data_IF_491114507734
#
_entry.id   IF_491114507734
#
_cell.length_a   1.000
_cell.length_b   1.000
_cell.length_c   1.000
_cell.angle_alpha   90.00
_cell.angle_beta   90.00
_cell.angle_gamma   90.00
#
_symmetry.space_group_name_H-M   'P 1'
#
loop_
_entity.id
_entity.type
_entity.pdbx_description
1 polymer ?
#
# COMPACT_ATOMS: atom_id res chain seq x y z
N UNK A 1 -4.17 -2.77 -18.89
CA UNK A 1 -3.62 -3.46 -17.73
C UNK A 1 -4.39 -3.98 -16.82
N UNK A 2 -3.83 -5.75 -16.33
CA UNK A 2 -4.98 -6.27 -15.62
C UNK A 2 -4.84 -5.49 -13.83
N UNK A 3 -5.66 -6.40 -13.07
CA UNK A 3 -5.48 -6.09 -11.63
C UNK A 3 -4.46 -6.40 -11.24
N UNK A 4 -4.11 -7.41 -11.81
CA UNK A 4 -2.37 -8.21 -11.15
C UNK A 4 -1.08 -7.22 -11.08
N UNK A 5 -0.92 -6.82 -12.52
CA UNK A 5 -0.08 -5.62 -13.36
C UNK A 5 -0.45 -4.38 -12.21
N UNK A 6 -1.48 -4.22 -12.19
CA UNK A 6 -1.71 -3.01 -11.34
C UNK A 6 -0.51 -2.79 -10.16
N UNK A 7 -1.49 -3.65 -9.31
CA UNK A 7 -1.08 -3.92 -7.83
C UNK A 7 0.38 -4.54 -7.79
N UNK A 8 1.05 -5.18 -8.68
CA UNK A 8 2.17 -5.53 -9.00
C UNK A 8 3.82 -4.09 -9.00
N UNK A 9 2.81 -3.54 -9.96
CA UNK A 9 3.72 -2.08 -10.15
C UNK A 9 3.56 -1.30 -9.08
N UNK A 10 2.29 -0.90 -8.98
CA UNK A 10 1.90 0.34 -7.50
C UNK A 10 2.38 -0.53 -6.22
N UNK A 11 2.34 -1.58 -5.71
CA UNK A 11 2.99 -1.96 -4.66
C UNK A 11 4.62 -1.93 -4.22
N UNK A 12 5.50 -2.04 -5.72
CA UNK A 12 6.90 -1.43 -5.66
C UNK A 12 6.67 0.09 -5.47
N UNK A 13 6.62 0.56 -6.17
CA UNK A 13 6.33 2.60 -5.65
C UNK A 13 5.47 2.07 -4.58
N UNK A 14 5.01 1.70 -3.99
CA UNK A 14 4.05 2.43 -2.55
C UNK A 14 5.34 1.92 -1.49
N UNK A 15 6.07 0.83 -1.87
CA UNK A 15 6.92 0.23 -1.16
C UNK A 15 8.54 1.67 -1.11
N UNK A 16 8.84 2.20 -2.27
CA UNK A 16 9.54 2.97 -2.50
C UNK A 16 9.44 4.11 -1.55
N UNK A 17 7.98 4.89 -1.85
CA UNK A 17 7.54 5.76 -1.18
C UNK A 17 7.86 5.70 0.45
N UNK A 18 6.71 4.36 0.91
CA UNK A 18 6.77 4.85 2.35
C UNK A 18 8.13 4.85 3.06
N UNK A 19 9.21 3.95 2.38
CA UNK A 19 10.69 3.61 2.92
C UNK A 19 11.21 5.32 3.17
N UNK A 20 11.08 5.97 1.80
CA UNK A 20 11.47 7.49 1.95
C UNK A 20 11.33 8.37 2.77
N UNK A 21 9.73 8.11 3.16
CA UNK A 21 8.86 8.53 3.87
C UNK A 21 9.58 8.33 5.24
N UNK A 22 9.73 7.38 5.64
CA UNK A 22 10.47 6.95 7.25
C UNK A 22 11.57 7.38 7.37
N UNK A 23 12.30 7.28 5.70
CA UNK A 23 13.81 7.94 6.62
C UNK A 23 13.78 9.84 6.34
N UNK A 24 12.75 10.25 6.52
CA UNK A 24 12.64 11.73 6.39
C UNK A 24 12.81 12.29 4.62
N UNK A 25 13.77 11.40 3.76
CA UNK A 25 13.38 11.88 2.48
C UNK A 25 11.78 12.46 1.50
N UNK A 26 11.16 12.47 1.99
CA UNK A 26 9.48 12.49 1.37
C UNK A 26 9.18 13.02 2.43
N UNK A 27 8.47 14.00 2.10
CA UNK A 27 6.81 14.46 2.72
C UNK A 27 5.37 13.78 2.66
N UNK A 28 4.38 13.54 3.47
CA UNK A 28 3.35 12.70 3.68
C UNK A 28 2.46 13.45 2.03
N UNK A 29 3.28 14.62 1.78
CA UNK A 29 2.05 15.04 0.46
C UNK A 29 2.21 13.74 -0.47
N UNK A 30 3.50 13.66 -0.60
CA UNK A 30 4.22 12.62 -1.40
C UNK A 30 3.12 11.91 -1.71
N UNK A 31 3.27 10.59 -0.45
CA UNK A 31 1.97 9.76 0.06
C UNK A 31 0.71 9.88 -0.87
N UNK A 32 0.35 11.03 -0.12
CA UNK A 32 -1.78 11.40 -0.69
C UNK A 32 -1.55 11.67 -1.99
N UNK A 33 -0.90 12.31 -2.71
CA UNK A 33 -1.05 12.88 -4.02
C UNK A 33 -0.72 11.11 -5.13
N UNK A 34 0.69 10.23 -4.77
CA UNK A 34 0.32 8.66 -4.78
C UNK A 34 -1.14 8.21 -4.67
N UNK A 35 -1.83 8.03 -3.43
CA UNK A 35 -2.74 7.86 -3.46
C UNK A 35 -4.07 7.93 -4.12
N UNK A 36 -3.91 9.24 -4.85
CA UNK A 36 -4.71 9.99 -5.18
C UNK A 36 -4.92 9.47 -6.95
N UNK A 37 -3.56 9.60 -7.03
CA UNK A 37 -3.09 8.90 -9.03
C UNK A 37 -3.47 7.25 -8.77
N UNK A 38 -2.78 6.91 -7.29
CA UNK A 38 -3.03 5.24 -8.01
C UNK A 38 -4.68 4.94 -7.82
N UNK A 39 -5.83 6.18 -7.17
CA UNK A 39 -7.13 5.56 -6.99
C UNK A 39 -7.84 6.28 -8.41
N UNK A 40 -7.42 7.21 -9.12
CA UNK A 40 -7.43 7.58 -10.39
C UNK A 40 -7.45 6.61 -11.62
N UNK A 41 -5.75 6.07 -11.57
CA UNK A 41 -5.45 4.74 -12.67
C UNK A 41 -6.38 3.23 -12.32
N UNK A 42 -6.96 3.34 -11.18
CA UNK A 42 -7.34 2.01 -10.55
C UNK A 42 -8.76 2.17 -11.46
N UNK A 43 -9.54 3.30 -11.10
CA UNK A 43 -10.70 3.56 -11.79
C UNK A 43 -11.11 3.08 -13.53
N UNK A 44 -9.92 2.93 -14.05
CA UNK A 44 -9.73 2.39 -16.04
C UNK A 44 -9.15 1.16 -15.91
N UNK A 45 -9.02 0.72 -14.30
CA UNK A 45 -9.15 -0.52 -14.40
C UNK A 45 -10.24 -1.24 -14.76
N UNK A 46 -10.40 -2.46 -16.12
CA UNK A 46 -11.69 -3.48 -16.14
C UNK A 46 -10.98 -4.53 -15.01
N UNK A 47 -12.33 -5.30 -13.93
CA UNK A 47 -12.33 -5.96 -13.20
C UNK A 47 -13.33 -6.74 -12.76
N UNK A 48 -14.20 -7.93 -12.79
CA UNK A 48 -14.87 -8.62 -12.17
C UNK A 48 -15.14 -8.36 -10.89
N UNK A 49 -16.09 -8.95 -10.21
CA UNK A 49 -16.60 -8.85 -8.88
C UNK A 49 -16.23 -10.18 -8.11
N UNK A 50 -16.33 -11.23 -9.48
CA UNK A 50 -15.96 -13.10 -9.03
C UNK A 50 -14.52 -12.77 -8.87
N UNK A 51 -14.06 -11.75 -8.69
CA UNK A 51 -12.33 -12.49 -9.66
C UNK A 51 -11.53 -12.43 -8.16
N UNK A 52 -11.10 -13.39 -7.41
CA UNK A 52 -10.58 -13.61 -6.66
C UNK A 52 -8.93 -12.79 -6.23
N UNK A 53 -8.69 -12.41 -4.87
CA UNK A 53 -7.93 -11.80 -4.49
C UNK A 53 -6.85 -12.23 -4.26
N UNK A 54 -5.35 -11.99 -4.62
CA UNK A 54 -4.33 -12.61 -4.24
C UNK A 54 -3.88 -11.89 -2.73
N UNK A 55 -3.07 -12.37 -1.98
CA UNK A 55 -2.05 -12.04 -0.98
C UNK A 55 -1.65 -10.61 -0.36
N UNK A 56 -1.20 -10.63 -2.08
CA UNK A 56 -0.41 -9.34 -2.10
C UNK A 56 -1.50 -7.98 -2.09
N UNK A 57 -2.42 -8.19 -3.52
CA UNK A 57 -3.40 -7.42 -3.33
C UNK A 57 -3.81 -7.01 -2.11
N UNK A 58 -4.23 -7.70 -1.62
CA UNK A 58 -5.08 -7.55 0.34
C UNK A 58 -3.91 -6.56 0.45
N UNK A 59 -2.55 -6.90 0.91
CA UNK A 59 -1.71 -6.69 2.05
C UNK A 59 -1.94 -4.78 1.08
N UNK A 60 -1.61 -4.70 -0.51
CA UNK A 60 -1.44 -3.32 -1.61
C UNK A 60 -2.48 -2.92 -0.57
N UNK A 61 -3.48 -3.01 -1.06
CA UNK A 61 -4.91 -2.16 -0.63
C UNK A 61 -5.08 -1.66 0.98
N UNK A 62 -4.43 -2.78 2.07
CA UNK A 62 -4.77 -2.78 3.45
C UNK A 62 -3.59 -1.31 3.73
N UNK A 63 -2.72 -1.35 2.95
CA UNK A 63 -1.45 -0.26 3.17
C UNK A 63 -1.60 0.99 2.90
N UNK A 64 -2.04 0.80 1.78
CA UNK A 64 -2.92 2.22 0.49
C UNK A 64 -3.63 2.72 1.37
N UNK A 65 -4.55 2.05 2.12
CA UNK A 65 -5.86 2.66 3.18
C UNK A 65 -5.31 3.07 4.59
N UNK A 66 -4.35 2.45 4.89
CA UNK A 66 -3.49 2.33 6.71
C UNK A 66 -3.07 4.41 6.21
N UNK A 67 -2.07 4.16 5.18
CA UNK A 67 -1.09 5.25 4.93
C UNK A 67 -2.16 6.82 4.83
N UNK A 68 -3.16 6.84 4.18
CA UNK A 68 -4.18 7.70 3.76
C UNK A 68 -5.05 8.28 5.22
N UNK A 69 -5.03 6.69 5.97
CA UNK A 69 -6.17 7.20 7.00
C UNK A 69 -5.60 7.52 8.35
N UNK A 70 -4.32 7.46 7.97
CA UNK A 70 -3.60 7.82 9.45
C UNK A 70 -3.04 9.57 8.73
N UNK A 71 -2.94 9.92 9.65
CA UNK A 71 -2.24 11.48 9.64
C UNK A 71 -0.47 11.28 10.01
N UNK A 72 0.45 11.90 9.17
CA UNK A 72 1.69 12.25 9.21
C UNK A 72 2.46 11.80 11.03
N UNK A 73 1.70 12.20 11.70
CA UNK A 73 2.09 12.22 13.36
C UNK A 73 1.95 10.67 13.82
N UNK A 74 0.94 10.13 13.20
CA UNK A 74 0.71 8.92 13.70
C UNK A 74 1.42 7.65 12.78
N UNK A 75 1.53 8.07 11.57
CA UNK A 75 2.71 7.53 10.68
C UNK A 75 4.15 7.45 10.85
N UNK A 76 4.46 8.69 11.85
CA UNK A 76 6.17 8.76 11.93
C UNK A 76 6.25 8.48 13.98
N UNK A 77 5.07 8.27 14.49
CA UNK A 77 5.55 8.30 16.23
C UNK A 77 4.72 6.85 17.22
N UNK A 78 3.96 6.32 15.70
CA UNK A 78 3.59 4.91 16.77
C UNK A 78 4.41 4.24 16.12
N UNK A 79 5.49 3.53 16.69
CA UNK A 79 6.32 2.36 16.31
C UNK A 79 5.66 0.97 15.97
N UNK A 80 4.49 0.50 17.03
CA UNK A 80 3.51 -0.01 16.66
C UNK A 80 2.88 -0.52 15.19
N UNK A 81 2.29 0.62 14.59
CA UNK A 81 1.59 0.80 13.54
C UNK A 81 2.67 0.82 12.04
N UNK A 82 3.82 1.41 12.59
CA UNK A 82 5.17 1.59 11.37
C UNK A 82 5.99 0.27 11.39
N UNK A 83 6.13 -0.81 12.60
CA UNK A 83 5.93 -1.98 12.01
C UNK A 83 5.69 -2.92 11.74
N UNK A 84 4.26 -3.07 11.85
CA UNK A 84 3.29 -3.31 10.83
C UNK A 84 3.09 -3.25 9.89
N UNK A 85 3.48 -1.74 9.51
CA UNK A 85 3.48 -1.70 7.93
C UNK A 85 4.63 -1.74 6.91
N UNK A 86 5.79 -1.85 8.22
CA UNK A 86 6.51 -2.41 7.48
C UNK A 86 7.58 -3.49 7.23
N UNK A 87 6.40 -4.30 7.98
CA UNK A 87 6.12 -5.87 8.18
C UNK A 87 5.35 -6.02 6.80
N UNK A 88 4.61 -5.46 6.37
CA UNK A 88 3.53 -5.02 5.03
C UNK A 88 4.57 -5.07 3.97
N UNK A 89 5.26 -4.30 3.67
CA UNK A 89 6.08 -3.52 2.93
C UNK A 89 7.29 -4.70 2.47
N UNK A 90 7.57 -5.28 3.58
CA UNK A 90 8.64 -5.97 3.17
C UNK A 90 8.18 -7.19 2.59
N UNK A 91 6.56 -7.37 2.89
CA UNK A 91 5.43 -8.71 2.08
C UNK A 91 5.88 -8.25 0.74
N UNK A 92 5.77 -6.87 0.37
CA UNK A 92 5.51 -6.82 -0.97
C UNK A 92 6.38 -6.97 -1.79
N UNK A 93 7.36 -6.47 -1.07
CA UNK A 93 8.87 -6.55 -1.82
C UNK A 93 9.64 -8.15 -1.52
N UNK A 94 8.45 -9.41 -1.43
CA UNK A 94 9.38 -10.48 -1.44
C UNK A 94 10.26 -10.94 -0.41
N UNK A 95 10.62 -10.14 0.72
CA UNK A 95 11.31 -10.19 1.46
C UNK A 95 10.49 -10.55 2.98
N UNK A 96 9.29 -10.75 3.14
CA UNK A 96 8.65 -10.86 4.38
C UNK A 96 7.61 -12.23 4.24
N UNK A 97 7.48 -12.74 5.16
CA UNK A 97 5.75 -13.58 4.84
C UNK A 97 4.68 -12.89 5.12
N UNK A 98 3.31 -13.00 4.77
CA UNK A 98 1.82 -12.32 4.42
C UNK A 98 1.88 -11.56 5.97
N UNK A 99 1.57 -11.07 6.45
CA UNK A 99 0.77 -10.58 7.58
C UNK A 99 -0.20 -10.69 7.83
N UNK A 100 -0.80 -11.07 9.43
CA UNK A 100 -1.84 -12.05 9.10
C UNK A 100 -3.38 -11.25 9.64
N UNK A 101 -3.51 -10.04 9.90
CA UNK A 101 -4.24 -9.12 10.01
C UNK A 101 -4.78 -7.86 8.71
N UNK A 102 -3.83 -8.09 7.92
CA UNK A 102 -4.04 -7.49 5.91
C UNK A 102 -6.08 -8.25 6.05
N UNK A 103 -6.67 -7.23 5.66
CA UNK A 103 -7.68 -7.13 4.86
C UNK A 103 -8.30 -5.75 4.03
N UNK A 104 -6.70 -5.66 3.36
CA UNK A 104 -7.26 -4.93 1.94
C UNK A 104 -8.39 -5.45 0.56
N UNK A 105 -8.91 -4.40 0.92
CA UNK A 105 -10.17 -4.91 0.05
C UNK A 105 -10.19 -3.86 -1.05
N UNK A 106 -10.24 -4.32 -2.64
CA UNK A 106 -10.53 -3.25 -3.60
C UNK A 106 -11.40 -2.08 -3.99
N UNK A 107 -11.29 -0.89 -3.94
CA UNK A 107 -12.38 -0.26 -4.28
C UNK A 107 -13.29 -0.86 -5.11
#
# INVERSE_FOLDING_TARGET
>A
MNVQDFVDNKAKQLCFYLRAFWQGELPIEEIELFFWDSMEEWGQIEYTLTQPYTQKERVFWHVLHQVHYWNEEKLTKDQFLIDELKNCVNFLEGLGHCPLDCVGIRP
#
